data_IF_556937409937
#
_entry.id   IF_556937409937
#
_cell.length_a   1.000
_cell.length_b   1.000
_cell.length_c   1.000
_cell.angle_alpha   90.00
_cell.angle_beta   90.00
_cell.angle_gamma   90.00
#
_symmetry.space_group_name_H-M   'P 1'
#
loop_
_entity.id
_entity.type
_entity.pdbx_description
1 polymer ?
#
# COMPACT_ATOMS: atom_id res chain seq x y z
N UNK A 1 -25.27 0.26 -4.94
CA UNK A 1 -23.94 -0.14 -4.61
C UNK A 1 -23.50 0.98 -5.42
N UNK A 2 -22.46 1.87 -4.62
CA UNK A 2 -21.77 2.60 -5.22
C UNK A 2 -20.53 1.75 -5.36
N UNK A 3 -20.45 1.26 -6.58
CA UNK A 3 -18.78 0.83 -6.92
C UNK A 3 -17.88 2.21 -6.91
N UNK A 4 -16.85 1.94 -6.05
CA UNK A 4 -16.01 2.82 -5.67
C UNK A 4 -14.90 2.65 -6.94
N UNK A 5 -14.90 3.75 -8.18
CA UNK A 5 -14.16 3.50 -9.23
C UNK A 5 -12.80 3.79 -8.82
N UNK A 6 -11.65 3.11 -8.58
CA UNK A 6 -10.71 3.15 -8.54
C UNK A 6 -9.82 3.05 -9.60
N UNK A 7 -10.58 4.18 -10.69
CA UNK A 7 -9.71 3.93 -12.32
C UNK A 7 -8.25 4.56 -12.08
N UNK A 8 -8.00 4.66 -10.90
CA UNK A 8 -6.59 5.12 -10.99
C UNK A 8 -5.23 4.28 -10.55
N UNK A 9 -5.53 3.88 -9.59
CA UNK A 9 -4.68 2.56 -8.16
C UNK A 9 -4.65 1.39 -9.25
N UNK A 10 -5.62 0.97 -10.07
CA UNK A 10 -5.70 -0.39 -11.05
C UNK A 10 -4.26 -0.18 -11.62
N UNK A 11 -4.12 0.52 -12.92
CA UNK A 11 -2.92 0.48 -13.82
C UNK A 11 -1.27 0.51 -13.46
N UNK A 12 -1.31 0.37 -12.26
CA UNK A 12 0.28 0.69 -11.54
C UNK A 12 0.22 -1.08 -11.55
N UNK A 13 -0.60 -1.63 -10.84
CA UNK A 13 -0.79 -3.32 -10.90
C UNK A 13 -0.73 -4.43 -11.75
N UNK A 14 -1.90 -4.06 -13.11
CA UNK A 14 -1.65 -4.36 -13.89
C UNK A 14 -0.50 -4.50 -14.93
N UNK A 15 0.55 -3.41 -14.38
CA UNK A 15 1.67 -2.93 -15.63
C UNK A 15 2.60 -3.76 -14.85
N UNK A 16 2.67 -4.25 -13.56
CA UNK A 16 3.35 -5.07 -13.03
C UNK A 16 3.23 -6.85 -13.77
N UNK A 17 2.05 -6.88 -14.91
CA UNK A 17 2.25 -8.49 -15.18
C UNK A 17 3.14 -8.32 -16.67
N UNK A 18 3.73 -7.85 -16.91
CA UNK A 18 4.12 -7.90 -18.22
C UNK A 18 5.95 -7.67 -18.14
N UNK A 19 6.58 -8.04 -16.84
CA UNK A 19 7.82 -8.72 -16.92
C UNK A 19 8.02 -9.83 -15.69
N UNK A 20 8.59 -10.85 -17.09
CA UNK A 20 9.15 -12.19 -16.26
C UNK A 20 8.28 -13.19 -16.08
N UNK A 21 8.00 -14.29 -17.43
CA UNK A 21 8.02 -15.60 -16.99
C UNK A 21 7.34 -16.11 -15.62
N UNK A 22 6.27 -16.86 -16.32
CA UNK A 22 5.80 -18.17 -16.24
C UNK A 22 5.57 -18.67 -14.49
N UNK A 23 5.89 -18.03 -13.40
CA UNK A 23 5.96 -18.42 -12.14
C UNK A 23 5.16 -17.23 -11.75
N UNK A 24 4.25 -18.11 -10.86
CA UNK A 24 3.24 -17.55 -9.66
C UNK A 24 2.71 -15.91 -9.39
N UNK A 25 2.15 -15.79 -9.70
CA UNK A 25 2.00 -14.28 -9.08
C UNK A 25 2.49 -13.59 -7.80
N UNK A 26 3.63 -13.00 -7.38
CA UNK A 26 3.60 -12.66 -5.85
C UNK A 26 2.75 -11.84 -5.07
N UNK A 27 1.68 -11.85 -6.03
CA UNK A 27 0.39 -10.81 -4.95
C UNK A 27 -1.14 -11.31 -5.26
N UNK A 28 -0.85 -13.16 -5.68
CA UNK A 28 -1.77 -13.69 -5.47
C UNK A 28 -1.68 -14.27 -3.54
N UNK A 29 -2.47 -13.80 -2.71
CA UNK A 29 -2.57 -14.51 -1.86
C UNK A 29 -2.70 -15.62 -1.82
N UNK A 30 -2.32 -16.61 -0.75
CA UNK A 30 -2.47 -18.30 -0.30
C UNK A 30 -4.10 -18.17 -0.72
N UNK A 31 -5.15 -17.67 -0.38
CA UNK A 31 -6.65 -17.81 -0.68
C UNK A 31 -7.34 -17.15 -0.93
N UNK A 32 -6.84 -16.02 -2.00
CA UNK A 32 -7.30 -14.59 -2.49
C UNK A 32 -7.85 -13.15 -1.38
N UNK A 33 -7.84 -13.45 -0.05
CA UNK A 33 -7.55 -12.39 0.77
C UNK A 33 -7.12 -11.93 0.66
N UNK A 34 -7.12 -10.44 0.60
CA UNK A 34 -6.22 -9.05 0.70
C UNK A 34 -5.63 -9.09 2.05
N UNK A 35 -4.36 -9.17 2.27
CA UNK A 35 -3.32 -8.62 3.53
C UNK A 35 -3.18 -7.09 3.86
N UNK A 36 -3.47 -6.64 5.10
CA UNK A 36 -3.37 -5.28 5.45
C UNK A 36 -2.03 -4.93 4.73
N UNK A 37 -0.66 -4.67 4.70
CA UNK A 37 0.06 -4.52 3.80
C UNK A 37 0.24 -3.93 2.42
N UNK A 38 -0.56 -4.86 1.70
CA UNK A 38 -1.15 -5.06 0.49
C UNK A 38 -2.20 -3.77 0.13
N UNK A 39 -3.04 -3.47 1.47
CA UNK A 39 -4.35 -2.70 0.86
C UNK A 39 -3.53 -1.34 1.54
N UNK A 40 -2.28 -1.13 2.55
CA UNK A 40 -1.72 0.09 2.83
C UNK A 40 -0.78 0.81 1.14
N UNK A 41 -0.14 -0.33 0.88
CA UNK A 41 0.52 -0.19 -0.29
C UNK A 41 -0.34 -0.06 -1.52
N UNK A 42 -1.22 -0.61 -1.88
CA UNK A 42 -2.79 -0.05 -2.69
C UNK A 42 -3.03 1.63 -2.42
N UNK A 43 -3.37 1.76 -1.29
CA UNK A 43 -3.15 3.48 -1.06
C UNK A 43 -2.24 3.98 -1.57
N UNK A 44 -0.98 3.89 -0.67
CA UNK A 44 -0.14 4.53 -0.79
C UNK A 44 0.37 4.76 -2.55
N UNK A 45 0.07 3.99 -3.44
CA UNK A 45 0.36 3.99 -4.88
C UNK A 45 -0.89 4.86 -5.45
N UNK A 46 -1.85 5.21 -4.77
CA UNK A 46 -3.21 6.39 -5.51
C UNK A 46 -3.20 7.53 -5.15
N UNK A 47 -2.86 8.43 -6.26
CA UNK A 47 -3.18 9.76 -6.10
C UNK A 47 -4.03 10.35 -5.27
N UNK A 48 -5.51 9.56 -5.71
CA UNK A 48 -6.44 10.35 -4.52
C UNK A 48 -6.32 9.65 -3.09
N UNK A 49 -5.71 9.09 -2.73
CA UNK A 49 -5.20 8.62 -1.27
C UNK A 49 -4.38 9.42 -0.36
N UNK A 50 -3.52 10.16 -1.58
CA UNK A 50 -2.42 11.14 -0.99
C UNK A 50 -2.67 11.92 0.29
N UNK A 51 -3.30 12.43 0.32
CA UNK A 51 -4.07 13.26 1.73
C UNK A 51 -4.22 12.69 3.21
N UNK A 52 -4.91 11.28 2.48
CA UNK A 52 -4.93 10.16 3.55
C UNK A 52 -3.21 9.30 4.20
N UNK A 53 -2.86 9.03 3.25
CA UNK A 53 -1.71 8.29 3.37
C UNK A 53 -0.62 8.63 2.30
N UNK A 54 0.72 8.47 2.99
CA UNK A 54 1.62 9.13 1.80
C UNK A 54 2.91 8.48 2.38
N UNK A 55 3.71 8.10 1.10
CA UNK A 55 5.11 8.02 1.18
C UNK A 55 5.87 9.31 1.95
N UNK A 56 6.64 8.91 2.88
CA UNK A 56 7.36 10.22 3.36
C UNK A 56 9.20 9.72 3.37
N UNK A 57 9.35 10.45 2.87
CA UNK A 57 11.30 9.98 2.84
C UNK A 57 11.38 9.13 1.58
N UNK A 58 13.01 8.31 1.35
CA UNK A 58 13.22 7.77 0.43
C UNK A 58 12.85 6.04 0.57
N UNK A 59 13.36 6.17 1.69
CA UNK A 59 13.53 4.19 1.82
C UNK A 59 12.14 3.46 2.39
N UNK A 60 11.05 3.70 1.85
CA UNK A 60 10.04 2.89 2.22
C UNK A 60 8.84 3.67 3.22
N UNK A 61 9.20 4.77 3.73
CA UNK A 61 8.70 5.12 5.34
C UNK A 61 7.79 5.65 4.25
N UNK A 62 6.45 5.51 5.27
CA UNK A 62 4.97 6.06 4.89
C UNK A 62 4.50 7.05 6.45
N UNK A 63 3.53 7.62 6.49
CA UNK A 63 2.80 8.05 6.96
C UNK A 63 1.29 7.92 6.78
N UNK A 64 0.21 7.64 7.94
CA UNK A 64 -1.26 7.43 8.13
C UNK A 64 -1.01 9.31 8.45
N UNK A 65 -1.60 9.98 7.67
CA UNK A 65 -1.98 11.40 7.85
C UNK A 65 -3.37 11.67 8.48
N UNK A 66 -4.60 10.74 7.79
CA UNK A 66 -5.58 10.16 8.77
C UNK A 66 -5.97 9.12 9.09
N UNK A 67 -5.26 8.37 10.42
CA UNK A 67 -5.48 7.33 10.72
C UNK A 67 -6.54 6.09 10.66
N UNK A 68 -7.53 6.99 11.41
CA UNK A 68 -9.03 6.60 10.85
C UNK A 68 -9.90 6.27 9.88
N UNK A 69 -9.55 7.28 8.89
CA UNK A 69 -9.86 7.31 7.52
C UNK A 69 -9.54 5.67 6.90
N UNK A 70 -7.88 5.64 6.81
CA UNK A 70 -7.31 4.42 6.85
C UNK A 70 -7.80 3.05 7.10
N UNK A 71 -8.31 3.28 8.34
CA UNK A 71 -8.53 1.96 9.32
C UNK A 71 -10.22 2.20 8.54
N UNK A 72 -11.08 2.90 8.49
CA UNK A 72 -12.34 2.59 7.90
C UNK A 72 -12.49 1.94 6.61
N UNK A 73 -11.66 2.58 5.81
CA UNK A 73 -11.15 1.82 4.14
C UNK A 73 -10.68 0.64 4.52
N UNK A 74 -10.02 0.36 5.57
CA UNK A 74 -9.47 -1.34 5.43
C UNK A 74 -11.09 -2.06 5.79
N UNK A 75 -11.74 -1.47 7.26
CA UNK A 75 -13.22 -2.13 7.57
C UNK A 75 -13.86 -2.61 6.45
N UNK A 76 -13.88 -1.01 5.40
CA UNK A 76 -15.08 -1.15 4.05
C UNK A 76 -14.21 -2.49 3.12
N UNK A 77 -13.00 -2.54 2.73
CA UNK A 77 -12.34 -3.39 1.92
C UNK A 77 -12.61 -4.96 2.37
N UNK A 78 -12.77 -5.00 3.81
CA UNK A 78 -12.73 -6.45 4.68
C UNK A 78 -14.41 -6.71 5.25
N UNK A 79 -14.92 -6.15 4.81
CA UNK A 79 -16.12 -5.95 5.57
C UNK A 79 -16.38 -6.19 7.27
N UNK A 80 -15.99 -4.87 7.85
CA UNK A 80 -15.27 -5.40 9.55
C UNK A 80 -15.74 -4.09 9.67
N UNK A 81 -17.52 -3.84 9.65
CA UNK A 81 -17.63 -2.20 10.26
C UNK A 81 -17.01 -1.50 11.39
N UNK A 82 -16.38 -2.15 12.71
CA UNK A 82 -15.46 -2.13 13.70
C UNK A 82 -14.64 -2.25 13.90
N UNK A 83 -14.05 -1.52 12.46
CA UNK A 83 -12.83 -1.20 12.56
C UNK A 83 -12.09 -0.37 12.80
N UNK A 84 -11.12 -0.08 13.39
CA UNK A 84 -10.83 1.28 13.87
C UNK A 84 -9.21 1.16 13.92
N UNK A 85 -8.24 2.68 13.68
CA UNK A 85 -7.30 2.75 14.10
C UNK A 85 -6.65 1.88 15.05
N UNK A 86 -6.63 1.60 16.43
CA UNK A 86 -6.35 0.31 17.01
C UNK A 86 -6.28 -1.20 17.11
N UNK A 87 -7.02 -1.38 16.13
CA UNK A 87 -6.99 -2.58 15.74
C UNK A 87 -6.48 -2.55 14.38
N UNK A 88 -6.04 -1.77 13.47
CA UNK A 88 -5.38 -1.50 12.89
C UNK A 88 -3.90 -1.79 13.26
N UNK A 89 -3.64 -1.09 14.03
CA UNK A 89 -2.21 -1.18 14.45
C UNK A 89 -1.98 -1.98 14.98
N UNK A 90 -2.72 -2.97 15.92
CA UNK A 90 -2.39 -3.91 16.43
C UNK A 90 -2.28 -4.91 15.24
N UNK A 91 -2.71 -4.72 14.12
CA UNK A 91 -2.41 -5.75 13.07
C UNK A 91 -0.56 -5.19 12.20
N UNK A 92 -0.49 -4.28 12.33
CA UNK A 92 0.37 -3.96 11.69
C UNK A 92 1.33 -4.23 12.78
N UNK A 93 1.90 -4.22 14.23
CA UNK A 93 2.69 -4.86 15.05
C UNK A 93 2.81 -6.18 14.63
N UNK A 94 2.00 -7.21 14.09
CA UNK A 94 2.21 -7.97 13.91
C UNK A 94 3.30 -8.62 12.77
N UNK A 95 3.83 -7.53 12.04
CA UNK A 95 4.59 -7.22 10.94
C UNK A 95 5.82 -7.20 11.55
N UNK A 96 6.06 -6.44 12.59
CA UNK A 96 7.49 -5.97 13.10
C UNK A 96 8.64 -6.72 13.38
N UNK A 97 8.29 -7.50 13.73
CA UNK A 97 9.04 -9.02 14.10
C UNK A 97 9.35 -10.26 12.49
N UNK A 98 8.80 -9.04 11.61
CA UNK A 98 8.96 -9.80 10.28
C UNK A 98 9.74 -8.85 9.42
N UNK A 99 9.93 -9.14 8.11
CA UNK A 99 10.57 -8.50 6.95
C UNK A 99 9.60 -7.57 6.18
N UNK A 100 8.35 -7.40 6.78
CA UNK A 100 7.32 -6.64 5.91
C UNK A 100 7.21 -5.61 6.36
N UNK A 101 6.68 -4.69 7.37
CA UNK A 101 6.56 -3.50 8.56
C UNK A 101 7.12 -3.41 9.11
N UNK A 102 7.80 -1.98 9.78
CA UNK A 102 8.31 -1.84 11.07
C UNK A 102 7.62 -0.85 11.60
N UNK A 103 7.45 -0.17 12.96
CA UNK A 103 7.62 1.09 13.15
C UNK A 103 8.77 2.13 13.40
N UNK A 104 8.53 3.23 13.10
CA UNK A 104 9.60 4.34 12.89
C UNK A 104 9.36 4.82 14.37
N UNK A 105 10.11 4.15 15.17
CA UNK A 105 10.21 5.25 16.97
C UNK A 105 10.37 6.49 16.38
N UNK A 106 9.41 7.47 17.41
CA UNK A 106 9.76 8.60 17.93
C UNK A 106 9.15 9.27 16.79
N UNK A 107 8.00 9.12 15.84
CA UNK A 107 7.12 9.57 15.12
C UNK A 107 5.85 9.12 14.75
N UNK A 108 4.95 9.84 14.81
CA UNK A 108 3.38 9.39 15.16
C UNK A 108 2.95 8.63 14.00
N UNK A 109 2.43 7.73 13.61
CA UNK A 109 1.72 7.12 12.51
C UNK A 109 2.85 6.95 11.48
N UNK A 110 3.68 6.90 11.76
CA UNK A 110 5.08 6.49 11.17
C UNK A 110 5.41 5.14 11.00
N UNK A 111 5.55 4.73 9.95
CA UNK A 111 6.00 3.25 9.45
C UNK A 111 7.02 2.93 7.97
N UNK A 112 7.48 1.76 8.08
CA UNK A 112 8.32 1.25 7.32
C UNK A 112 8.11 0.38 6.15
N UNK A 113 8.26 0.16 4.95
CA UNK A 113 8.05 -0.88 4.10
C UNK A 113 9.59 -1.54 4.81
N UNK A 114 10.15 -2.64 4.80
CA UNK A 114 11.38 -2.56 5.46
C UNK A 114 11.67 -4.08 3.91
N UNK A 115 10.88 -4.69 3.53
CA UNK A 115 10.64 -5.63 2.10
C UNK A 115 12.13 -5.10 1.28
N UNK A 116 12.18 -5.63 0.41
CA UNK A 116 12.79 -5.36 -0.77
C UNK A 116 11.56 -5.38 -2.21
N UNK A 117 10.67 -4.14 -2.03
CA UNK A 117 10.08 -3.69 -3.00
C UNK A 117 10.58 -3.56 -4.51
N UNK A 118 11.81 -3.26 -4.49
CA UNK A 118 12.15 -3.16 -5.74
C UNK A 118 11.97 -4.78 -6.34
N UNK A 119 12.72 -5.85 -5.63
CA UNK A 119 12.51 -7.41 -5.69
C UNK A 119 10.90 -8.14 -5.95
N UNK A 120 10.21 -7.56 -5.26
CA UNK A 120 8.81 -7.92 -5.11
C UNK A 120 7.58 -7.02 -5.80
N UNK A 121 7.68 -5.96 -6.75
CA UNK A 121 7.17 -5.31 -7.37
C UNK A 121 7.66 -4.70 -8.48
N UNK A 122 9.32 -4.63 -8.68
CA UNK A 122 9.75 -4.18 -9.80
C UNK A 122 9.65 -2.63 -9.79
N UNK A 123 9.19 -2.03 -8.42
CA UNK A 123 9.72 -0.60 -8.35
C UNK A 123 10.23 -0.68 -6.63
N UNK A 124 11.27 0.53 -6.42
CA UNK A 124 11.37 0.95 -5.35
C UNK A 124 10.40 1.74 -4.32
N UNK A 125 10.30 2.23 -2.98
CA UNK A 125 9.33 2.83 -2.78
C UNK A 125 9.45 4.25 -3.40
N UNK A 126 10.71 4.76 -3.79
CA UNK A 126 10.80 6.01 -4.43
C UNK A 126 10.18 6.53 -5.64
N UNK A 127 10.73 5.24 -6.61
CA UNK A 127 9.82 5.10 -7.87
C UNK A 127 8.32 4.83 -7.66
N UNK A 128 7.57 4.72 -6.73
CA UNK A 128 6.64 4.66 -6.35
C UNK A 128 5.78 5.55 -6.23
N UNK A 129 6.62 6.28 -5.44
CA UNK A 129 6.49 7.96 -4.99
C UNK A 129 6.56 8.79 -5.61
N UNK A 130 7.36 8.68 -6.93
CA UNK A 130 7.86 9.46 -7.72
C UNK A 130 6.22 9.49 -8.93
N UNK A 131 5.91 8.17 -9.03
CA UNK A 131 4.95 7.92 -10.04
C UNK A 131 3.29 8.25 -9.23
N UNK A 132 3.05 8.48 -8.30
CA UNK A 132 1.79 9.31 -7.73
C UNK A 132 2.40 10.58 -7.59
N UNK A 133 3.28 10.82 -7.39
CA UNK A 133 3.41 12.80 -7.95
C UNK A 133 3.68 12.79 -8.81
N UNK A 134 3.71 12.32 -9.95
CA UNK A 134 4.05 12.97 -11.73
C UNK A 134 3.46 12.59 -12.38
N UNK A 135 2.65 10.94 -12.30
CA UNK A 135 1.58 10.12 -13.12
C UNK A 135 2.85 9.34 -13.65
N UNK A 136 2.39 8.25 -14.38
CA UNK A 136 3.50 7.24 -15.32
C UNK A 136 3.50 8.71 -16.36
N UNK A 137 4.92 8.80 -16.73
CA UNK A 137 5.52 9.09 -18.10
C UNK A 137 4.50 8.75 -19.52
N UNK A 138 4.42 7.13 -19.03
CA UNK A 138 3.65 6.65 -20.56
C UNK A 138 2.44 7.09 -20.67
N UNK A 139 1.76 7.50 -19.65
CA UNK A 139 -0.18 7.41 -19.77
C UNK A 139 0.21 8.93 -20.74
N UNK A 140 1.10 9.39 -20.95
CA UNK A 140 1.03 11.21 -21.53
C UNK A 140 1.57 10.80 -23.31
N UNK A 141 1.95 9.84 -23.44
CA UNK A 141 2.70 9.46 -24.67
C UNK A 141 1.26 8.90 -25.70
#
# INVERSE_FOLDING_TARGET
MKAFKYATAVKYFDAVHYAQNGNKTVLQCSNGQIQLWQFLLELLTSREYSSIIQWIGKEGEFRLNHPELVAQLWGERKNKPMMNYEKLSRALRYYYDGDMISKVHGKRFVYKFVCDLKQLLGYSAVELANLVKNGNPADNS
#
